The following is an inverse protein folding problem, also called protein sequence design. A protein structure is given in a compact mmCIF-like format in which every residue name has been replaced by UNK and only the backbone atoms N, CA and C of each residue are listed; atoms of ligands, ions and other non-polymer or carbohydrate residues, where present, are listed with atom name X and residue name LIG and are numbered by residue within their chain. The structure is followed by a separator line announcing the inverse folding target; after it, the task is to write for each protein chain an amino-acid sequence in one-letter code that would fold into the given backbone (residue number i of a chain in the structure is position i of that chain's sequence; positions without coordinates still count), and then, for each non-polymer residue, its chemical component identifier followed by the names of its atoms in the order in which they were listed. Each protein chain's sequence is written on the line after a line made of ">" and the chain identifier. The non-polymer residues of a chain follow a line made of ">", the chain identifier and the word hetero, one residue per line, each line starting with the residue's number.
data_IF_847990156059
#
_entry.id   IF_847990156059
#
_cell.length_a   1.000
_cell.length_b   1.000
_cell.length_c   1.000
_cell.angle_alpha   90.00
_cell.angle_beta   90.00
_cell.angle_gamma   90.00
#
_symmetry.space_group_name_H-M   'P 1'
#
loop_
_entity.id
_entity.type
_entity.pdbx_description
1 polymer ?
#
# COMPACT_ATOMS: atom_id res chain seq x y z
N UNK A 1 11.91 -10.64 21.12
CA UNK A 1 10.78 -9.96 20.60
C UNK A 1 9.58 -11.09 20.53
N UNK A 2 8.31 -10.60 20.72
CA UNK A 2 7.05 -11.08 21.05
C UNK A 2 6.50 -11.60 19.55
N UNK A 3 5.89 -12.36 19.04
CA UNK A 3 5.57 -12.78 17.63
C UNK A 3 4.03 -12.75 17.85
N UNK A 4 3.55 -12.08 16.86
CA UNK A 4 2.05 -11.79 17.35
C UNK A 4 1.22 -11.97 15.88
N UNK A 5 0.02 -12.42 15.37
CA UNK A 5 -0.41 -12.51 13.65
C UNK A 5 -0.40 -11.34 13.28
N UNK A 6 -0.15 -11.02 12.04
CA UNK A 6 0.11 -9.48 11.44
C UNK A 6 -1.20 -10.14 9.75
N UNK A 7 -2.64 -10.04 10.33
CA UNK A 7 -3.52 -10.21 8.99
C UNK A 7 -3.31 -9.28 8.25
N UNK A 8 -4.03 -9.24 6.83
CA UNK A 8 -4.41 -8.00 6.33
C UNK A 8 -5.66 -8.12 6.86
N UNK A 9 -5.96 -6.42 6.74
CA UNK A 9 -6.91 -5.74 7.00
C UNK A 9 -8.47 -6.02 6.29
N UNK A 10 -9.42 -6.42 6.52
CA UNK A 10 -10.65 -6.55 5.81
C UNK A 10 -11.35 -5.39 5.27
N UNK A 11 -11.26 -4.67 6.49
CA UNK A 11 -12.17 -3.17 6.82
C UNK A 11 -11.27 -1.99 7.59
N UNK A 12 -12.30 -0.81 7.85
CA UNK A 12 -11.62 0.59 8.28
C UNK A 12 -12.92 0.73 9.09
N UNK A 13 -12.55 0.88 9.79
CA UNK A 13 -14.38 0.92 10.61
C UNK A 13 -14.65 2.68 10.58
N UNK A 14 -13.67 3.17 10.69
CA UNK A 14 -13.55 4.80 10.37
C UNK A 14 -13.94 5.54 8.24
N UNK A 15 -13.92 4.27 8.12
CA UNK A 15 -14.49 4.67 6.39
C UNK A 15 -15.25 6.20 5.81
N UNK A 16 -16.16 5.46 6.67
CA UNK A 16 -17.25 6.47 6.07
C UNK A 16 -17.16 8.30 6.33
N UNK A 17 -16.68 8.03 7.87
CA UNK A 17 -15.80 9.70 8.65
C UNK A 17 -15.25 10.05 7.42
N UNK A 18 -13.94 9.18 7.11
CA UNK A 18 -12.87 9.48 6.16
C UNK A 18 -13.24 9.50 5.07
N UNK A 19 -14.52 9.76 4.50
CA UNK A 19 -14.64 9.91 3.17
C UNK A 19 -15.58 10.85 2.91
N UNK A 20 -16.53 11.10 4.55
CA UNK A 20 -17.82 12.63 4.15
C UNK A 20 -16.32 13.56 4.54
N UNK A 21 -14.89 13.40 5.38
CA UNK A 21 -14.15 14.61 5.34
C UNK A 21 -13.54 14.85 4.32
N UNK A 22 -12.92 13.97 3.28
CA UNK A 22 -12.30 13.81 2.25
C UNK A 22 -13.10 14.64 1.00
N UNK A 23 -14.44 14.30 0.77
CA UNK A 23 -15.38 14.52 -0.05
C UNK A 23 -15.53 16.03 -0.47
N UNK A 24 -15.21 16.70 1.37
CA UNK A 24 -15.55 17.91 2.21
C UNK A 24 -14.16 18.69 1.68
N UNK A 25 -12.88 18.09 0.88
CA UNK A 25 -11.89 18.81 0.59
C UNK A 25 -10.95 19.24 2.12
N UNK A 26 -11.19 18.24 2.96
CA UNK A 26 -10.30 18.53 4.34
C UNK A 26 -9.66 17.26 3.96
N UNK A 27 -8.46 17.19 4.13
CA UNK A 27 -6.71 16.64 4.12
C UNK A 27 -7.55 15.79 5.82
N UNK A 28 -7.01 14.05 5.44
CA UNK A 28 -7.34 13.32 6.56
C UNK A 28 -6.68 12.14 6.99
N UNK A 29 -5.81 12.49 8.21
CA UNK A 29 -4.55 11.55 8.47
C UNK A 29 -5.13 10.12 9.02
N UNK A 30 -5.10 8.93 8.54
CA UNK A 30 -5.87 8.01 9.29
C UNK A 30 -4.62 6.60 9.61
N UNK A 31 -4.92 5.90 9.76
CA UNK A 31 -4.43 4.63 10.07
C UNK A 31 -3.38 4.43 11.02
N UNK A 32 -2.60 5.74 10.94
CA UNK A 32 -1.08 5.58 11.57
C UNK A 32 0.03 4.62 11.05
N UNK A 33 0.67 3.50 12.11
CA UNK A 33 1.39 2.65 11.86
C UNK A 33 0.52 1.58 11.06
N UNK A 34 -0.93 1.88 10.97
CA UNK A 34 -1.16 0.09 10.61
C UNK A 34 -3.12 0.06 11.25
N UNK A 35 -3.10 0.67 12.12
CA UNK A 35 -4.42 0.87 12.94
C UNK A 35 -4.26 -0.09 14.08
N UNK A 36 -5.42 0.11 15.14
CA UNK A 36 -5.50 -1.02 15.98
C UNK A 36 -6.54 -1.20 15.62
N UNK A 37 -6.15 -2.95 15.92
CA UNK A 37 -6.71 -4.14 14.95
C UNK A 37 -8.20 -4.68 15.53
N UNK A 38 -9.11 -4.86 15.41
CA UNK A 38 -9.98 -5.46 16.09
C UNK A 38 -10.69 -6.53 15.00
N UNK A 39 -11.98 -7.06 16.01
CA UNK A 39 -12.69 -7.97 15.87
C UNK A 39 -14.03 -7.33 15.30
N UNK A 40 -14.84 -7.48 15.00
CA UNK A 40 -16.11 -6.95 14.70
C UNK A 40 -17.14 -8.40 14.84
N UNK A 41 -18.05 -8.17 16.03
CA UNK A 41 -18.52 -9.46 16.28
C UNK A 41 -20.29 -8.98 16.87
N UNK A 42 -20.99 -8.87 16.10
CA UNK A 42 -22.23 -8.51 15.75
C UNK A 42 -22.10 -7.13 15.84
N UNK A 43 -22.41 -6.49 16.48
CA UNK A 43 -22.32 -4.84 16.90
C UNK A 43 -21.00 -4.64 17.47
N UNK A 44 -20.96 -5.08 18.54
CA UNK A 44 -19.51 -5.49 19.06
C UNK A 44 -18.20 -5.29 18.38
N UNK A 45 -16.79 -4.44 18.75
CA UNK A 45 -15.88 -4.25 18.14
C UNK A 45 -14.68 -5.10 19.86
N UNK A 46 -14.24 -6.17 19.51
CA UNK A 46 -13.58 -6.70 20.35
C UNK A 46 -11.92 -5.96 19.91
N UNK A 47 -10.72 -5.56 20.84
CA UNK A 47 -9.41 -5.73 20.41
C UNK A 47 -8.66 -7.32 20.30
N UNK A 48 -7.76 -7.06 19.02
CA UNK A 48 -7.70 -8.21 18.54
C UNK A 48 -5.72 -8.51 18.79
N UNK A 49 -5.28 -9.48 19.41
CA UNK A 49 -3.49 -9.51 19.99
C UNK A 49 -3.29 -10.04 18.60
N UNK A 50 -3.05 -8.76 17.42
CA UNK A 50 -2.48 -8.80 16.36
C UNK A 50 -1.67 -7.17 16.01
N UNK A 51 -1.11 -7.32 14.64
CA UNK A 51 -0.43 -5.86 14.19
C UNK A 51 -1.44 -6.03 12.92
N UNK A 52 -1.38 -4.88 12.68
CA UNK A 52 -1.91 -4.29 11.04
C UNK A 52 -0.76 -4.23 10.23
N UNK A 53 0.02 -4.46 9.42
CA UNK A 53 0.79 -3.32 8.46
C UNK A 53 0.04 -2.16 7.41
N UNK A 54 0.98 -1.32 8.00
CA UNK A 54 0.50 0.04 7.54
C UNK A 54 0.46 0.49 6.09
N UNK A 55 0.81 -0.63 5.15
CA UNK A 55 1.30 -0.31 3.30
C UNK A 55 -0.25 -1.16 2.98
N UNK A 56 -0.64 -2.53 3.87
CA UNK A 56 -2.11 -3.11 3.70
C UNK A 56 -3.32 -2.60 4.46
N UNK A 57 -2.82 -1.66 4.98
CA UNK A 57 -4.06 -0.99 5.51
C UNK A 57 -4.02 0.72 4.79
N UNK A 58 -2.83 1.32 3.73
CA UNK A 58 -3.49 2.24 2.76
C UNK A 58 -3.77 1.87 1.81
N UNK A 59 -3.31 0.65 1.36
CA UNK A 59 -4.21 0.15 -0.12
C UNK A 59 -5.59 -0.32 -0.11
N UNK A 60 -6.14 -0.86 1.19
CA UNK A 60 -7.31 -1.28 2.24
C UNK A 60 -8.12 0.36 1.52
N UNK A 61 -7.67 0.97 2.49
CA UNK A 61 -8.29 2.59 2.64
C UNK A 61 -8.32 3.10 1.09
N UNK A 62 -7.60 3.06 0.75
CA UNK A 62 -7.44 3.74 -1.26
C UNK A 62 -8.25 3.11 -1.67
N UNK A 63 -8.76 1.92 -1.63
CA UNK A 63 -9.42 0.72 -2.06
C UNK A 63 -11.22 0.58 -2.07
N UNK A 64 -11.40 1.29 -0.50
CA UNK A 64 -12.63 1.63 -0.24
C UNK A 64 -13.14 3.10 -0.17
N UNK A 65 -12.01 4.13 -0.26
CA UNK A 65 -12.25 5.43 -0.40
C UNK A 65 -12.40 5.27 -2.46
N UNK A 66 -11.96 4.48 -2.94
CA UNK A 66 -12.19 4.28 -4.68
C UNK A 66 -11.12 5.74 -5.20
N UNK A 67 -10.09 5.68 -4.23
CA UNK A 67 -8.87 6.58 -4.90
C UNK A 67 -8.62 6.66 -6.37
N UNK A 68 -8.12 7.58 -6.96
CA UNK A 68 -7.38 7.00 -8.55
C UNK A 68 -6.25 6.89 -8.01
N UNK A 69 -5.31 7.37 -7.19
CA UNK A 69 -4.03 6.87 -6.71
C UNK A 69 -3.72 6.61 -5.59
N UNK A 70 -2.85 5.83 -5.13
CA UNK A 70 -2.02 5.18 -3.76
C UNK A 70 -0.60 5.83 -4.28
N UNK A 71 0.30 6.73 -3.17
CA UNK A 71 1.29 7.13 -3.57
C UNK A 71 1.93 6.04 -1.86
N UNK A 72 2.62 5.64 -2.37
CA UNK A 72 3.44 4.78 -0.91
C UNK A 72 5.09 5.48 -1.22
N UNK A 73 5.38 6.57 -0.10
CA UNK A 73 6.62 7.02 0.13
C UNK A 73 7.70 5.97 0.98
N UNK A 74 8.69 5.67 0.58
CA UNK A 74 9.66 4.65 1.15
C UNK A 74 11.00 5.11 1.20
N UNK A 75 12.49 4.37 1.66
CA UNK A 75 13.75 5.24 1.30
C UNK A 75 14.43 5.26 -0.14
N UNK A 76 13.79 4.13 -0.86
CA UNK A 76 14.25 4.31 -2.16
C UNK A 76 13.66 4.93 -3.05
N UNK A 77 14.37 5.24 -4.36
CA UNK A 77 13.36 6.18 -5.23
C UNK A 77 13.26 5.26 -6.68
N UNK A 78 13.14 4.06 -6.57
CA UNK A 78 12.93 3.00 -7.68
C UNK A 78 12.51 1.35 -6.65
N UNK A 79 11.73 0.89 -7.06
CA UNK A 79 11.32 -0.40 -6.72
C UNK A 79 12.67 -1.22 -7.81
N UNK A 80 13.11 -1.98 -7.47
CA UNK A 80 14.34 -3.30 -8.18
C UNK A 80 14.29 -4.21 -7.99
N UNK A 81 14.36 -5.25 -9.01
CA UNK A 81 14.54 -6.39 -9.25
C UNK A 81 15.78 -7.00 -8.84
N UNK A 82 16.14 -8.26 -8.45
CA UNK A 82 17.38 -8.45 -8.05
C UNK A 82 18.41 -7.86 -6.89
N UNK A 83 17.58 -7.31 -6.61
CA UNK A 83 18.02 -6.44 -5.49
C UNK A 83 19.11 -7.09 -4.62
N UNK A 84 20.09 -5.91 -4.41
CA UNK A 84 21.26 -6.12 -3.63
C UNK A 84 22.18 -7.17 -4.68
N UNK A 85 21.56 -7.66 -5.86
CA UNK A 85 23.17 -8.43 -6.49
C UNK A 85 23.58 -7.33 -7.59
N UNK A 86 24.46 -8.39 -8.64
CA UNK A 86 24.99 -7.71 -9.78
C UNK A 86 24.26 -7.45 -10.58
N UNK A 87 22.72 -8.17 -10.92
CA UNK A 87 22.00 -8.07 -11.80
C UNK A 87 20.60 -6.69 -11.21
N UNK A 88 21.09 -6.20 -10.11
CA UNK A 88 20.04 -5.31 -10.21
C UNK A 88 19.96 -4.35 -10.83
N UNK A 89 18.19 -4.32 -10.80
CA UNK A 89 17.38 -3.72 -12.23
C UNK A 89 16.18 -2.53 -11.88
N UNK A 90 16.24 -1.27 -12.13
CA UNK A 90 15.25 -0.42 -10.79
C UNK A 90 13.93 -0.22 -12.07
N UNK A 91 12.85 -0.71 -11.76
CA UNK A 91 11.78 -0.67 -12.41
C UNK A 91 11.12 1.11 -12.64
N UNK A 92 11.02 1.46 -13.37
CA UNK A 92 9.83 2.43 -13.99
C UNK A 92 8.68 2.24 -14.02
N UNK A 93 8.21 1.44 -15.05
CA UNK A 93 6.90 1.49 -14.99
C UNK A 93 6.66 -0.19 -15.88
N UNK A 94 5.33 -0.73 -14.56
CA UNK A 94 5.46 -1.90 -14.70
C UNK A 94 3.91 -2.38 -14.63
N UNK A 95 3.35 -2.99 -15.39
CA UNK A 95 1.96 -3.78 -15.52
C UNK A 95 1.46 -4.51 -14.00
N UNK A 96 0.41 -4.60 -13.81
CA UNK A 96 -0.11 -5.76 -12.67
C UNK A 96 0.50 -6.78 -12.99
N UNK A 97 0.44 -7.20 -13.96
CA UNK A 97 0.81 -9.03 -14.40
C UNK A 97 2.13 -9.38 -14.42
N UNK A 98 3.03 -7.96 -14.67
CA UNK A 98 4.31 -7.84 -14.00
C UNK A 98 4.69 -8.20 -12.54
N UNK A 99 4.25 -6.94 -12.09
CA UNK A 99 4.31 -6.82 -10.11
C UNK A 99 3.82 -8.46 -9.79
N UNK A 100 2.64 -9.11 -10.27
CA UNK A 100 2.70 -10.54 -9.67
C UNK A 100 3.55 -11.72 -10.17
N UNK A 101 3.88 -11.94 -11.23
CA UNK A 101 5.13 -12.64 -11.59
C UNK A 101 6.49 -12.61 -10.69
N UNK A 102 6.89 -10.59 -10.72
CA UNK A 102 7.91 -10.96 -9.81
C UNK A 102 7.36 -10.97 -8.02
N UNK A 103 6.43 -10.78 -7.99
CA UNK A 103 5.65 -11.28 -6.63
C UNK A 103 5.79 -12.93 -6.23
N UNK A 104 5.87 -13.20 -7.41
CA UNK A 104 5.35 -14.98 -6.98
C UNK A 104 6.94 -15.78 -7.48
N UNK A 105 7.99 -14.79 -8.04
CA UNK A 105 9.31 -15.84 -7.80
C UNK A 105 10.22 -15.07 -6.98
N UNK A 106 9.65 -14.54 -5.96
CA UNK A 106 10.30 -14.23 -4.84
C UNK A 106 10.88 -12.31 -5.29
N UNK A 107 10.82 -11.21 -5.83
CA UNK A 107 11.83 -10.44 -5.91
C UNK A 107 11.62 -9.74 -5.14
N UNK A 108 10.94 -9.52 -4.39
CA UNK A 108 10.88 -8.09 -3.07
C UNK A 108 10.99 -9.04 -2.17
N UNK A 109 11.99 -7.98 -1.09
CA UNK A 109 11.97 -8.64 0.07
C UNK A 109 10.91 -8.49 0.98
N UNK A 110 10.62 -9.41 1.89
CA UNK A 110 9.13 -9.79 2.03
C UNK A 110 8.62 -8.80 3.10
N UNK A 111 9.54 -8.38 4.28
CA UNK A 111 9.01 -7.63 5.06
C UNK A 111 9.09 -5.66 5.29
N UNK A 112 9.22 -5.58 3.81
CA UNK A 112 9.32 -3.80 3.71
C UNK A 112 8.93 -3.75 1.99
N UNK A 113 9.26 -4.34 1.09
CA UNK A 113 8.73 -3.97 -0.21
C UNK A 113 7.72 -4.87 -0.69
N UNK A 114 7.78 -6.52 -0.67
CA UNK A 114 6.71 -7.28 -0.71
C UNK A 114 5.16 -6.68 -0.30
N UNK A 115 5.05 -5.92 0.74
CA UNK A 115 3.55 -5.08 1.46
C UNK A 115 3.46 -4.16 0.47
N UNK A 116 4.59 -3.77 -0.07
CA UNK A 116 4.01 -2.43 -0.93
C UNK A 116 3.59 -2.47 -1.76
N UNK A 117 4.29 -3.41 -2.42
CA UNK A 117 3.73 -4.24 -4.34
C UNK A 117 2.77 -5.19 -4.14
N UNK A 118 2.09 -5.82 -3.09
CA UNK A 118 0.97 -6.57 -2.71
C UNK A 118 -0.18 -5.36 -2.55
N UNK A 119 -0.12 -4.36 -1.51
CA UNK A 119 -0.88 -3.43 -1.47
C UNK A 119 -1.41 -2.87 -2.58
N UNK A 120 -0.52 -2.46 -3.34
CA UNK A 120 -0.51 -1.70 -4.76
C UNK A 120 -1.50 -2.96 -6.02
N UNK A 121 -0.79 -3.72 -6.30
CA UNK A 121 -1.67 -4.70 -6.38
C UNK A 121 -3.15 -5.06 -6.37
N UNK A 122 -3.25 -5.27 -5.37
CA UNK A 122 -4.81 -5.11 -4.58
C UNK A 122 -5.84 -4.25 -4.76
N UNK A 123 -4.82 -3.16 -4.96
CA UNK A 123 -5.47 -2.11 -5.09
C UNK A 123 -6.03 -1.68 -6.70
N UNK A 124 -5.27 -2.11 -7.30
CA UNK A 124 -5.40 -2.00 -8.80
C UNK A 124 -6.61 -2.65 -9.58
N UNK A 125 -6.40 -4.03 -8.67
CA UNK A 125 -7.18 -5.04 -9.02
C UNK A 125 -8.45 -4.94 -8.83
N UNK A 126 -9.18 -4.09 -8.09
CA UNK A 126 -10.23 -3.68 -7.91
C UNK A 126 -10.91 -2.22 -8.24
N UNK A 127 -10.32 -1.62 -9.62
CA UNK A 127 -11.06 -0.85 -9.97
C UNK A 127 -9.55 -0.19 -11.13
N UNK A 128 -10.55 0.26 -12.60
CA UNK A 128 -9.82 0.67 -14.08
C UNK A 128 -9.74 2.21 -13.40
N UNK A 129 -8.44 2.77 -14.26
CA UNK A 129 -7.70 3.80 -14.31
C UNK A 129 -7.15 4.29 -13.62
N UNK A 130 -6.74 3.43 -12.32
CA UNK A 130 -5.94 3.53 -11.30
C UNK A 130 -4.66 3.67 -11.54
N UNK A 131 -3.77 4.14 -10.74
CA UNK A 131 -2.00 4.06 -10.71
C UNK A 131 -1.84 3.95 -9.13
N UNK A 132 -0.74 3.42 -8.77
CA UNK A 132 0.56 3.23 -7.57
C UNK A 132 1.79 3.63 -7.96
N UNK A 133 2.03 4.60 -7.23
CA UNK A 133 3.40 5.31 -7.10
C UNK A 133 4.04 4.72 -5.79
N UNK A 134 5.17 4.40 -6.44
CA UNK A 134 5.95 3.85 -5.45
C UNK A 134 7.56 4.28 -5.48
N UNK A 135 8.10 5.63 -4.31
CA UNK A 135 9.28 6.26 -4.64
C UNK A 135 9.87 6.81 -3.33
N UNK A 136 10.69 7.48 -3.11
CA UNK A 136 11.97 8.18 -1.93
C UNK A 136 10.41 9.39 -1.35
N UNK A 137 10.42 9.32 0.06
CA UNK A 137 9.68 10.57 0.44
C UNK A 137 10.50 12.45 -0.42
N UNK A 138 11.71 12.48 -0.53
CA UNK A 138 12.39 13.68 -1.01
C UNK A 138 12.05 13.73 -2.36
N UNK A 139 11.49 12.61 -3.40
CA UNK A 139 10.84 12.71 -4.71
C UNK A 139 9.48 12.63 -4.81
N UNK A 140 8.64 12.55 -3.64
CA UNK A 140 7.17 12.59 -3.78
C UNK A 140 6.35 13.23 -5.00
N UNK A 141 6.56 14.79 -4.94
CA UNK A 141 6.51 15.00 -6.20
C UNK A 141 6.65 15.50 -7.19
N UNK A 142 8.05 14.62 -7.62
CA UNK A 142 8.35 14.75 -9.20
C UNK A 142 7.61 12.81 -9.62
N UNK A 143 7.50 12.40 -8.43
CA UNK A 143 6.83 11.03 -8.91
C UNK A 143 5.23 11.10 -8.97
N UNK A 144 4.80 12.27 -8.54
CA UNK A 144 3.41 12.32 -8.69
C UNK A 144 2.52 12.61 -9.97
N UNK A 145 4.20 13.56 -10.69
CA UNK A 145 4.00 14.01 -11.42
C UNK A 145 4.26 13.08 -12.91
N UNK A 146 5.18 11.88 -12.32
CA UNK A 146 5.32 11.21 -13.49
C UNK A 146 6.54 10.68 -14.11
N UNK A 147 7.72 11.91 -12.93
CA UNK A 147 9.10 11.98 -13.57
C UNK A 147 10.19 11.07 -13.04
N UNK A 148 9.73 10.45 -11.88
CA UNK A 148 10.54 9.56 -11.32
C UNK A 148 10.11 8.46 -10.45
N UNK A 149 10.02 7.54 -9.63
CA UNK A 149 10.02 6.20 -9.16
C UNK A 149 8.89 5.36 -10.21
N UNK A 150 8.55 3.77 -9.27
CA UNK A 150 7.93 3.07 -10.05
C UNK A 150 6.49 3.36 -9.82
N UNK A 151 5.88 3.03 -11.14
CA UNK A 151 4.66 3.29 -11.61
C UNK A 151 4.19 2.02 -12.05
N UNK A 152 3.13 1.71 -11.20
CA UNK A 152 2.36 0.04 -11.43
C UNK A 152 0.87 0.73 -11.99
N UNK A 153 0.27 0.29 -12.96
CA UNK A 153 -0.85 0.43 -13.64
C UNK A 153 -1.52 -0.75 -14.50
#
# INVERSE_FOLDING_TARGET
>A
RRIVAAPKPQGIIEIDSIKALSDQGQVVIACGGGGIPVLAQGVELHGASAVIEKDYASGRMAELLNADALMILTSVEHVCVGYNTDQEVPLEHISVEDAQQYINSGQFEPNTMLPKIEAGVSFLEKGNGRKVIITSIDKALEGYLGKTGTIIE
#
